data_IF_831943415826
#
_entry.id   IF_831943415826
#
_cell.length_a   1.000
_cell.length_b   1.000
_cell.length_c   1.000
_cell.angle_alpha   90.00
_cell.angle_beta   90.00
_cell.angle_gamma   90.00
#
_symmetry.space_group_name_H-M   'P 1'
#
loop_
_entity.id
_entity.type
_entity.pdbx_description
1 polymer ?
#
# COMPACT_ATOMS: atom_id res chain seq x y z
N UNK A 1 2.62 -28.06 16.96
CA UNK A 1 2.44 -28.45 15.33
C UNK A 1 1.38 -27.81 14.54
N UNK A 2 0.11 -28.45 14.73
CA UNK A 2 -1.58 -27.74 14.83
C UNK A 2 -1.18 -26.47 14.28
N UNK A 3 -1.17 -25.80 15.59
CA UNK A 3 -1.23 -24.25 15.32
C UNK A 3 -0.45 -23.29 14.53
N UNK A 4 0.99 -23.98 14.16
CA UNK A 4 2.01 -23.64 13.02
C UNK A 4 1.36 -23.98 11.75
N UNK A 5 1.08 -24.79 11.73
CA UNK A 5 0.46 -25.20 10.15
C UNK A 5 -0.97 -24.37 9.73
N UNK A 6 -1.66 -23.64 10.67
CA UNK A 6 -2.85 -22.99 10.49
C UNK A 6 -2.42 -21.45 10.36
N UNK A 7 -1.48 -21.35 11.12
CA UNK A 7 -1.04 -20.25 10.87
C UNK A 7 -0.16 -20.00 9.49
N UNK A 8 0.51 -20.88 8.83
CA UNK A 8 1.35 -20.70 7.79
C UNK A 8 0.17 -20.93 6.46
N UNK A 9 -1.31 -21.69 6.42
CA UNK A 9 -2.33 -21.58 5.77
C UNK A 9 -3.01 -20.21 5.86
N UNK A 10 -3.24 -19.51 6.88
CA UNK A 10 -3.47 -18.34 6.82
C UNK A 10 -2.76 -17.16 6.25
N UNK A 11 -1.40 -17.17 6.50
CA UNK A 11 -0.18 -16.33 6.07
C UNK A 11 -0.36 -16.69 4.42
N UNK A 12 -0.88 -17.85 3.69
CA UNK A 12 -0.37 -17.76 2.23
C UNK A 12 -1.27 -17.12 1.94
N UNK A 13 -2.79 -17.02 2.27
CA UNK A 13 -3.80 -16.30 1.83
C UNK A 13 -3.66 -14.67 1.92
N UNK A 14 -2.86 -14.28 2.86
CA UNK A 14 -2.54 -12.97 2.99
C UNK A 14 -1.72 -12.65 2.19
N UNK A 15 -0.39 -13.53 2.18
CA UNK A 15 0.30 -13.03 0.82
C UNK A 15 -0.07 -13.38 -0.40
N UNK A 16 -1.18 -13.77 -0.75
CA UNK A 16 -2.21 -14.13 -1.94
C UNK A 16 -2.71 -12.49 -2.48
N UNK A 17 -2.80 -11.74 -1.80
CA UNK A 17 -3.00 -10.19 -1.95
C UNK A 17 -1.64 -9.46 -1.85
N UNK A 18 -0.58 -10.20 -0.71
CA UNK A 18 0.39 -9.17 -1.80
C UNK A 18 1.14 -9.58 -3.02
N UNK A 19 1.06 -10.49 -3.72
CA UNK A 19 1.70 -11.32 -4.38
C UNK A 19 0.82 -10.68 -5.54
N UNK A 20 -0.06 -10.68 -5.37
CA UNK A 20 -1.12 -10.63 -6.51
C UNK A 20 -0.65 -10.29 -7.90
N UNK A 21 -1.22 -11.14 -8.64
CA UNK A 21 -0.34 -10.88 -10.42
C UNK A 21 -0.49 -9.39 -11.06
N UNK A 22 0.61 -9.19 -11.86
CA UNK A 22 0.47 -7.75 -12.43
C UNK A 22 -0.87 -7.50 -13.08
N UNK A 23 -1.64 -6.28 -12.68
CA UNK A 23 -0.30 -5.10 -12.12
C UNK A 23 -0.70 -5.20 -10.49
N UNK A 24 -0.57 -5.72 -10.26
CA UNK A 24 -1.34 -5.82 -8.33
C UNK A 24 -2.62 -5.71 -8.54
N UNK A 25 -2.91 -5.69 -6.76
CA UNK A 25 -4.67 -5.64 -6.21
C UNK A 25 -5.00 -4.64 -6.18
N UNK A 26 -5.67 -4.52 -6.77
CA UNK A 26 -6.72 -3.10 -7.13
C UNK A 26 -5.87 -2.17 -8.08
N UNK A 27 -5.06 -2.53 -8.98
CA UNK A 27 -4.25 -2.06 -10.36
C UNK A 27 -5.30 -1.89 -11.21
N UNK A 28 -5.90 -0.87 -12.23
CA UNK A 28 -6.30 -0.58 -13.28
C UNK A 28 -5.33 -1.32 -14.34
N UNK A 29 -5.84 -2.23 -15.26
CA UNK A 29 -4.83 -2.66 -16.45
C UNK A 29 -5.16 -1.42 -17.27
N UNK A 30 -4.14 -1.08 -17.75
CA UNK A 30 -4.00 0.07 -18.92
C UNK A 30 -4.10 -0.51 -20.05
N UNK A 31 -5.15 -0.87 -20.51
CA UNK A 31 -5.24 -1.42 -22.14
C UNK A 31 -4.25 -0.55 -23.11
N UNK A 32 -3.19 -0.74 -23.63
CA UNK A 32 -2.40 -0.44 -24.11
C UNK A 32 -3.78 0.09 -25.65
N UNK A 33 -4.35 0.89 -25.90
CA UNK A 33 -5.06 1.08 -27.21
C UNK A 33 -4.07 1.43 -27.80
N UNK A 34 -4.04 0.27 -29.00
CA UNK A 34 -2.66 0.54 -30.39
C UNK A 34 -2.96 2.30 -30.93
N UNK A 35 -1.96 2.69 -30.74
CA UNK A 35 -1.69 3.54 -31.53
C UNK A 35 -1.58 3.79 -33.56
N UNK A 36 -2.89 4.01 -33.77
CA UNK A 36 -3.21 4.20 -35.43
C UNK A 36 -2.54 5.70 -35.48
N UNK A 37 -1.45 5.35 -36.15
CA UNK A 37 -0.61 6.06 -37.26
C UNK A 37 -1.04 7.20 -37.59
N UNK A 38 -0.59 8.57 -37.68
CA UNK A 38 -0.02 9.74 -38.32
C UNK A 38 0.17 11.12 -37.69
N UNK A 39 1.02 11.79 -36.71
CA UNK A 39 2.10 12.83 -37.27
C UNK A 39 2.65 12.73 -36.47
N UNK A 40 4.11 13.10 -36.64
CA UNK A 40 5.21 13.66 -36.02
C UNK A 40 4.86 14.78 -35.86
N UNK A 41 5.23 15.41 -34.92
CA UNK A 41 5.87 16.59 -34.44
C UNK A 41 6.59 16.47 -33.12
N UNK A 42 7.56 16.53 -33.02
CA UNK A 42 8.74 16.71 -31.86
C UNK A 42 8.38 17.76 -30.71
N UNK A 43 8.29 17.09 -29.30
CA UNK A 43 9.48 18.06 -28.31
C UNK A 43 9.22 17.46 -26.92
N UNK A 44 9.95 17.07 -26.35
CA UNK A 44 10.67 17.33 -25.25
C UNK A 44 10.55 16.89 -23.75
N UNK A 45 11.21 15.85 -23.41
CA UNK A 45 11.14 15.45 -21.52
C UNK A 45 11.34 16.58 -20.74
N UNK A 46 9.74 16.16 -19.98
CA UNK A 46 9.40 17.19 -18.93
C UNK A 46 9.36 16.21 -17.85
N UNK A 47 10.06 16.01 -16.98
CA UNK A 47 10.12 15.17 -15.57
C UNK A 47 9.01 16.05 -14.69
N UNK A 48 7.35 15.41 -14.68
CA UNK A 48 6.76 16.42 -13.99
C UNK A 48 6.28 14.99 -12.65
N UNK A 49 6.67 15.42 -11.55
CA UNK A 49 6.72 14.78 -10.38
C UNK A 49 4.88 15.15 -10.19
N UNK A 50 3.72 14.46 -9.65
CA UNK A 50 2.10 14.38 -9.99
C UNK A 50 2.33 14.93 -8.46
N UNK A 51 3.40 15.56 -7.32
CA UNK A 51 2.46 16.24 -6.65
C UNK A 51 2.64 17.64 -6.72
N UNK A 52 2.06 18.39 -7.38
CA UNK A 52 1.53 19.45 -7.08
C UNK A 52 0.47 20.64 -7.64
N UNK A 53 -0.63 19.97 -8.68
CA UNK A 53 -1.28 20.46 -8.80
C UNK A 53 -2.80 20.25 -8.16
N UNK A 54 -3.08 21.04 -6.97
CA UNK A 54 -3.96 20.84 -6.19
C UNK A 54 -4.41 21.93 -5.93
N UNK A 55 -4.03 23.37 -6.71
CA UNK A 55 -4.19 24.52 -6.17
C UNK A 55 -4.29 25.26 -7.43
N UNK A 56 -5.99 25.44 -7.59
CA UNK A 56 -6.70 26.60 -8.42
C UNK A 56 -8.38 25.84 -8.18
N UNK A 57 -8.68 26.31 -6.75
CA UNK A 57 -9.86 26.57 -6.78
C UNK A 57 -10.46 27.67 -7.04
N UNK A 58 -11.39 27.71 -7.91
CA UNK A 58 -11.68 29.13 -8.78
C UNK A 58 -12.77 29.27 -7.71
N UNK A 59 -12.87 30.28 -6.81
CA UNK A 59 -14.08 30.84 -5.68
C UNK A 59 -15.31 31.63 -7.17
N UNK A 60 -16.27 31.09 -7.08
CA UNK A 60 -17.26 31.80 -7.45
C UNK A 60 -17.80 33.02 -6.34
N UNK A 61 -17.54 34.25 -6.66
CA UNK A 61 -18.28 35.70 -5.95
C UNK A 61 -19.37 35.37 -5.87
N UNK A 62 -20.15 34.63 -4.78
CA UNK A 62 -20.82 35.23 -4.55
C UNK A 62 -21.63 35.38 -3.06
N UNK A 63 -22.46 36.14 -2.56
CA UNK A 63 -22.60 36.69 -1.42
C UNK A 63 -24.03 36.13 -1.04
N UNK A 64 -23.95 34.91 -0.32
CA UNK A 64 -25.66 34.87 0.73
C UNK A 64 -24.76 34.28 1.91
N UNK A 65 -25.52 34.63 3.47
CA UNK A 65 -25.72 34.08 4.24
C UNK A 65 -26.00 32.95 5.04
N UNK A 66 -25.30 31.93 5.33
CA UNK A 66 -26.36 30.78 5.64
C UNK A 66 -24.85 29.85 6.27
N UNK A 67 -25.06 29.91 8.20
CA UNK A 67 -24.10 29.09 9.07
C UNK A 67 -24.07 27.43 8.93
N UNK A 68 -23.47 26.63 8.00
CA UNK A 68 -23.73 25.69 7.89
C UNK A 68 -22.85 25.00 8.85
N UNK A 69 -22.91 23.74 9.86
CA UNK A 69 -22.64 23.19 11.05
C UNK A 69 -21.77 22.13 10.01
N UNK A 70 -20.94 21.85 11.06
CA UNK A 70 -19.97 20.63 10.87
C UNK A 70 -20.11 19.51 10.00
N UNK A 71 -21.69 19.23 10.37
CA UNK A 71 -21.98 17.92 9.66
C UNK A 71 -22.36 17.71 8.64
N UNK A 72 -22.33 18.90 7.61
CA UNK A 72 -22.98 19.30 6.69
C UNK A 72 -21.59 18.84 5.47
N UNK A 73 -20.37 18.97 6.02
CA UNK A 73 -19.31 19.24 5.19
C UNK A 73 -18.55 17.51 4.93
N UNK A 74 -19.50 16.62 5.72
CA UNK A 74 -19.14 15.14 5.85
C UNK A 74 -19.66 14.50 4.76
N UNK A 75 -21.43 15.17 4.49
CA UNK A 75 -22.07 14.22 3.72
C UNK A 75 -21.77 14.78 2.30
N UNK A 76 -21.17 16.78 2.12
CA UNK A 76 -20.68 16.76 0.79
C UNK A 76 -19.54 16.37 0.27
N UNK A 77 -18.36 15.36 1.05
CA UNK A 77 -17.26 14.68 0.62
C UNK A 77 -18.13 13.13 0.29
N UNK A 78 -18.96 12.48 1.25
CA UNK A 78 -19.32 10.77 0.35
C UNK A 78 -20.27 11.50 -1.35
N UNK A 79 -20.64 12.78 -0.81
CA UNK A 79 -21.73 12.73 -2.61
C UNK A 79 -20.96 13.42 -3.55
N UNK A 80 -19.67 13.34 -3.86
CA UNK A 80 -18.53 13.40 -5.06
C UNK A 80 -18.29 12.36 -5.15
N UNK A 81 -18.47 11.21 -4.40
CA UNK A 81 -17.79 10.19 -4.88
C UNK A 81 -18.44 9.24 -6.07
N UNK A 82 -19.91 9.47 -6.16
CA UNK A 82 -20.66 9.14 -7.26
C UNK A 82 -20.17 9.13 -8.66
N UNK A 83 -20.27 8.22 -9.21
CA UNK A 83 -19.88 8.10 -10.74
C UNK A 83 -18.89 9.15 -11.53
N UNK A 84 -17.05 9.63 -11.07
CA UNK A 84 -16.39 9.70 -12.05
C UNK A 84 -15.38 8.51 -12.05
N UNK A 85 -14.41 8.26 -13.00
CA UNK A 85 -13.89 7.39 -12.99
C UNK A 85 -12.27 7.83 -12.29
N UNK A 86 -12.22 9.15 -12.18
CA UNK A 86 -11.39 9.58 -11.11
C UNK A 86 -11.85 9.35 -9.80
N UNK A 87 -13.07 9.44 -9.25
CA UNK A 87 -13.38 8.83 -8.07
C UNK A 87 -13.44 7.24 -7.26
N UNK A 88 -13.76 6.71 -8.32
CA UNK A 88 -13.34 5.32 -8.70
C UNK A 88 -11.64 4.99 -8.13
N UNK A 89 -10.86 5.76 -8.89
CA UNK A 89 -9.64 5.52 -8.63
C UNK A 89 -9.04 5.69 -7.62
N UNK A 90 -9.43 6.79 -7.35
CA UNK A 90 -9.04 7.44 -6.05
C UNK A 90 -9.57 6.49 -4.45
N UNK A 91 -10.67 5.97 -4.89
CA UNK A 91 -11.39 4.91 -3.77
C UNK A 91 -10.62 3.28 -3.69
N UNK A 92 -10.01 3.47 -4.91
CA UNK A 92 -9.16 2.20 -5.35
C UNK A 92 -8.10 2.20 -4.66
N UNK A 93 -7.53 3.32 -4.62
CA UNK A 93 -6.36 3.60 -4.40
C UNK A 93 -6.31 3.72 -2.55
N UNK A 94 -7.17 4.47 -2.08
CA UNK A 94 -7.46 4.71 -0.59
C UNK A 94 -7.25 2.76 -0.09
N UNK A 95 -8.24 2.00 -0.65
CA UNK A 95 -8.18 0.79 -0.17
C UNK A 95 -7.09 0.15 -0.45
N UNK A 96 -6.29 0.13 -1.47
CA UNK A 96 -5.04 -0.13 -1.86
C UNK A 96 -4.21 -0.17 -0.80
N UNK A 97 -4.16 1.05 -0.31
CA UNK A 97 -3.19 1.63 0.81
C UNK A 97 -3.62 1.05 2.42
N UNK A 98 -4.44 1.41 2.37
CA UNK A 98 -5.51 1.16 3.92
C UNK A 98 -5.04 -1.04 3.99
N UNK A 99 -5.96 -1.29 2.96
CA UNK A 99 -5.65 -2.81 3.31
C UNK A 99 -4.14 -3.83 3.08
N UNK A 100 -3.78 -3.26 1.94
CA UNK A 100 -2.19 -3.57 2.40
C UNK A 100 -1.17 -3.24 3.03
N UNK A 101 -1.75 -2.29 3.86
CA UNK A 101 -0.51 -1.95 4.80
C UNK A 101 -0.68 -2.66 6.46
N UNK A 102 -2.47 -2.80 6.38
CA UNK A 102 -2.73 -3.79 7.50
C UNK A 102 -2.65 -5.08 7.35
N UNK A 103 -2.74 -6.05 5.83
CA UNK A 103 -2.37 -7.44 5.29
C UNK A 103 -0.77 -7.06 6.06
N UNK A 104 -0.33 -6.38 5.37
CA UNK A 104 1.57 -6.78 6.20
C UNK A 104 1.66 -6.66 7.81
N UNK A 105 0.76 -5.94 8.29
CA UNK A 105 1.05 -5.60 10.21
C UNK A 105 0.42 -7.35 10.49
N UNK A 106 -1.20 -7.42 10.07
CA UNK A 106 -1.37 -8.96 9.94
C UNK A 106 -0.63 -9.96 9.86
N UNK A 107 0.04 -10.28 9.17
CA UNK A 107 1.22 -10.98 9.09
C UNK A 107 2.29 -11.26 9.92
N UNK A 108 2.79 -10.20 9.92
CA UNK A 108 3.84 -9.62 10.66
C UNK A 108 3.40 -10.13 12.23
N UNK A 109 2.35 -10.03 12.80
CA UNK A 109 1.74 -10.52 14.14
C UNK A 109 1.67 -12.05 14.47
N UNK A 110 1.32 -12.22 13.06
CA UNK A 110 0.35 -14.20 12.60
C UNK A 110 1.93 -14.48 12.90
N UNK A 111 3.28 -14.18 12.22
CA UNK A 111 4.29 -14.87 12.06
C UNK A 111 5.22 -14.88 13.55
N UNK A 112 5.17 -13.45 14.18
CA UNK A 112 6.35 -13.33 15.56
C UNK A 112 5.46 -14.02 16.47
N UNK A 113 3.99 -14.36 16.83
CA UNK A 113 3.31 -15.16 17.46
C UNK A 113 3.39 -16.61 17.16
N UNK A 114 3.32 -16.92 15.86
CA UNK A 114 3.96 -18.34 15.72
C UNK A 114 5.45 -18.92 15.64
N UNK A 115 6.11 -17.96 16.29
CA UNK A 115 7.89 -18.17 16.33
C UNK A 115 8.63 -18.08 14.71
N UNK A 116 7.76 -17.76 14.07
CA UNK A 116 8.11 -17.99 12.71
C UNK A 116 9.31 -16.70 12.52
N UNK A 117 10.05 -16.20 13.05
CA UNK A 117 10.66 -14.84 13.08
C UNK A 117 11.50 -14.71 11.50
N UNK A 118 12.08 -15.06 11.18
CA UNK A 118 12.56 -15.28 10.06
C UNK A 118 11.65 -15.48 8.73
N UNK A 119 10.72 -15.70 8.66
CA UNK A 119 9.73 -14.92 8.08
C UNK A 119 8.85 -13.73 8.34
N UNK A 120 9.20 -13.09 8.91
CA UNK A 120 9.18 -11.45 9.09
C UNK A 120 10.11 -10.70 8.05
N UNK A 121 11.56 -11.39 8.07
CA UNK A 121 12.61 -11.29 7.39
C UNK A 121 12.44 -11.30 5.96
N UNK A 122 11.89 -12.57 5.44
CA UNK A 122 11.40 -12.79 4.23
C UNK A 122 10.44 -11.48 3.58
N UNK A 123 9.61 -11.61 4.78
CA UNK A 123 8.53 -10.20 4.34
C UNK A 123 9.05 -9.44 4.13
N UNK A 124 10.06 -8.52 4.74
CA UNK A 124 10.84 -7.42 4.43
C UNK A 124 10.75 -7.69 3.34
N UNK A 125 11.88 -8.15 2.75
CA UNK A 125 12.03 -8.49 1.48
C UNK A 125 11.20 -8.39 -0.06
N UNK A 126 10.01 -8.84 0.75
CA UNK A 126 8.98 -8.79 -0.23
C UNK A 126 8.30 -7.07 -0.70
N UNK A 127 8.17 -6.77 0.88
CA UNK A 127 7.75 -5.34 0.58
C UNK A 127 8.49 -4.01 0.09
N UNK A 128 10.20 -4.32 0.49
CA UNK A 128 11.13 -3.50 -0.61
C UNK A 128 11.22 -3.41 -2.02
N UNK A 129 10.56 -4.86 -2.20
CA UNK A 129 10.74 -5.25 -3.77
C UNK A 129 9.88 -4.18 -5.08
N UNK A 130 10.85 -3.44 -5.43
CA UNK A 130 10.75 -2.29 -6.44
C UNK A 130 9.37 -2.86 -7.68
N UNK A 131 9.50 -4.27 -8.20
CA UNK A 131 8.82 -4.51 -8.96
C UNK A 131 7.03 -4.44 -8.38
N UNK A 132 6.93 -4.76 -7.45
CA UNK A 132 5.31 -4.58 -6.69
C UNK A 132 5.29 -3.10 -6.04
N UNK A 133 6.37 -2.18 -5.67
CA UNK A 133 6.29 -1.38 -5.26
C UNK A 133 5.32 -1.32 -3.31
N UNK A 134 5.45 -2.55 -3.36
CA UNK A 134 4.44 -2.32 -1.87
C UNK A 134 4.61 -0.93 -0.89
N UNK A 135 6.00 -0.96 -0.29
CA UNK A 135 6.54 -0.06 0.50
C UNK A 135 6.50 1.82 0.32
N UNK A 136 5.43 1.61 -0.70
CA UNK A 136 4.83 2.98 -1.48
C UNK A 136 3.56 3.27 -0.87
N UNK A 137 2.74 1.99 -0.07
CA UNK A 137 2.00 2.27 0.43
C UNK A 137 1.80 2.44 1.63
N UNK A 138 2.89 2.62 2.04
CA UNK A 138 3.10 2.61 4.03
C UNK A 138 3.53 4.32 3.85
N UNK A 139 2.55 4.92 5.03
CA UNK A 139 3.29 6.19 5.40
C UNK A 139 4.64 6.02 6.10
N UNK A 140 5.66 7.15 6.58
CA UNK A 140 6.85 7.19 6.91
C UNK A 140 6.52 6.49 8.46
N UNK A 141 5.75 6.75 9.46
CA UNK A 141 5.46 5.95 10.56
C UNK A 141 4.91 4.64 10.34
N UNK A 142 4.58 4.10 10.03
CA UNK A 142 3.96 2.94 9.03
C UNK A 142 5.42 1.98 8.99
N UNK A 143 5.73 2.56 7.91
CA UNK A 143 7.50 2.18 7.64
C UNK A 143 8.75 2.09 9.08
N UNK A 144 8.21 3.18 9.64
CA UNK A 144 8.58 2.85 11.08
C UNK A 144 9.05 1.93 12.02
N UNK A 145 7.60 1.44 12.33
CA UNK A 145 6.44 0.59 12.96
C UNK A 145 6.51 -0.73 12.61
N UNK A 146 7.10 -1.22 11.26
CA UNK A 146 7.47 -1.94 10.39
C UNK A 146 9.06 -2.67 10.45
N UNK A 147 9.69 -1.15 10.62
CA UNK A 147 10.89 -1.75 10.94
C UNK A 147 11.21 -1.85 12.32
N UNK A 148 10.50 -1.84 13.25
CA UNK A 148 10.78 -1.88 14.70
C UNK A 148 10.45 -3.46 15.05
N UNK A 149 8.97 -3.86 14.33
CA UNK A 149 8.54 -5.07 14.28
C UNK A 149 9.93 -6.54 13.42
N UNK A 150 10.26 -5.84 12.41
CA UNK A 150 11.07 -6.51 11.93
C UNK A 150 12.99 -7.09 12.75
N UNK A 151 13.16 -5.61 13.86
CA UNK A 151 14.04 -5.25 14.85
C UNK A 151 13.85 -6.17 15.55
N UNK A 152 12.45 -6.20 16.30
CA UNK A 152 12.30 -7.38 17.50
C UNK A 152 12.47 -8.76 16.97
N UNK A 153 11.97 -9.18 15.44
CA UNK A 153 12.09 -10.90 15.18
C UNK A 153 13.93 -10.54 14.79
N UNK A 154 14.76 -9.79 14.68
CA UNK A 154 15.95 -10.28 14.55
C UNK A 154 16.36 -10.24 16.03
N UNK A 155 16.54 -9.70 17.26
CA UNK A 155 16.48 -9.31 18.41
C UNK A 155 15.91 -10.94 18.68
N UNK A 156 14.92 -11.76 18.71
CA UNK A 156 14.61 -12.91 19.10
C UNK A 156 15.38 -14.28 18.42
N UNK A 157 15.54 -13.91 17.41
CA UNK A 157 16.63 -15.00 16.38
C UNK A 157 17.76 -14.88 16.73
N UNK A 158 18.44 -13.94 17.68
CA UNK A 158 20.06 -13.77 17.91
C UNK A 158 19.64 -14.25 19.38
N UNK A 159 18.66 -14.26 20.00
CA UNK A 159 18.70 -14.68 21.27
C UNK A 159 18.32 -16.00 21.51
N UNK A 160 18.01 -16.75 20.60
CA UNK A 160 18.06 -18.05 20.28
C UNK A 160 19.26 -18.76 19.27
N UNK A 161 20.57 -18.06 19.62
CA UNK A 161 21.60 -18.79 18.91
C UNK A 161 21.61 -18.71 17.49
N UNK A 162 20.62 -18.18 16.53
CA UNK A 162 21.01 -18.01 15.11
C UNK A 162 21.59 -16.75 14.81
N UNK A 163 21.74 -16.35 13.46
CA UNK A 163 21.83 -14.74 12.87
C UNK A 163 20.78 -14.25 12.41
N UNK A 164 21.36 -12.77 12.43
CA UNK A 164 19.83 -11.66 12.08
C UNK A 164 19.12 -12.26 11.02
N UNK A 165 19.74 -13.50 9.75
CA UNK A 165 18.52 -13.94 8.77
C UNK A 165 18.22 -15.16 8.97
N UNK A 166 17.73 -15.60 10.17
CA UNK A 166 17.72 -17.09 10.97
C UNK A 166 18.59 -18.58 10.53
N UNK A 167 19.58 -18.19 10.31
CA UNK A 167 20.68 -19.24 9.94
C UNK A 167 21.45 -19.74 11.36
N UNK A 168 21.64 -20.78 11.41
CA UNK A 168 22.11 -21.59 12.48
C UNK A 168 23.75 -21.00 12.81
N UNK A 169 24.11 -20.48 13.33
CA UNK A 169 25.73 -20.33 13.19
C UNK A 169 26.42 -20.92 13.80
N UNK A 170 27.31 -21.85 12.53
CA UNK A 170 28.21 -23.06 12.58
C UNK A 170 29.61 -23.35 13.48
#
# INVERSE_FOLDING_TARGET
HDTRLDTEVAAEKLLALLTYPHPGWLVDVVEQSKPNHSDELTTQITVDNPMNECHNINYPNEVDGNHKTSVDMEEDLFNRLGESPASRQLQMNVLRETCISETVFLIVRLYQTAGLHQKCIELSNLIVDHERGLFKLFSGPQLHNLLHHISESIQYLIDNEEDPLGYALH
#
